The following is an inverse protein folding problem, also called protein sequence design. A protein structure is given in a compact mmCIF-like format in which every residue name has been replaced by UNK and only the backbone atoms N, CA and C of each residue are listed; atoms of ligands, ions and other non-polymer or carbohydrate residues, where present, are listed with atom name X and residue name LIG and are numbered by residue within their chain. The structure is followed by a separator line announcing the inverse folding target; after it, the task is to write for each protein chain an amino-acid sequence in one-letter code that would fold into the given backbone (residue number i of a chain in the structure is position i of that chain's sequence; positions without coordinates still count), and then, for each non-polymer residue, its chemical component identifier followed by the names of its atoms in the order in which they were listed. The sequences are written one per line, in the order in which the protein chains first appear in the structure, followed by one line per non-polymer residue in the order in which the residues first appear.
data_IF_494077983525
#
_entry.id   IF_494077983525
#
_cell.length_a   1.000
_cell.length_b   1.000
_cell.length_c   1.000
_cell.angle_alpha   90.00
_cell.angle_beta   90.00
_cell.angle_gamma   90.00
#
_symmetry.space_group_name_H-M   'P 1'
#
loop_
_entity.id
_entity.type
_entity.pdbx_description
1 polymer ?
#
# COMPACT_ATOMS: atom_id res chain seq x y z
N UNK A 1 5.43 14.35 5.13
CA UNK A 1 5.65 13.03 3.82
C UNK A 1 6.96 12.93 4.79
N UNK A 2 7.29 11.53 4.54
CA UNK A 2 8.78 10.80 5.05
C UNK A 2 8.35 9.52 4.15
N UNK A 3 9.93 9.23 3.53
CA UNK A 3 9.76 8.19 2.49
C UNK A 3 11.33 7.18 3.38
N UNK A 4 10.83 5.97 3.39
CA UNK A 4 11.63 5.12 3.79
C UNK A 4 12.26 4.19 3.13
N UNK A 5 13.51 4.47 2.73
CA UNK A 5 13.92 3.18 1.03
C UNK A 5 13.44 2.07 1.56
N UNK A 6 14.14 1.23 3.10
CA UNK A 6 13.98 0.00 3.63
C UNK A 6 13.48 0.22 5.26
N UNK A 7 12.42 -1.27 5.54
CA UNK A 7 12.19 -1.29 7.01
C UNK A 7 13.12 -2.83 6.92
N UNK A 8 13.05 -3.12 6.63
CA UNK A 8 14.07 -4.96 6.27
C UNK A 8 14.55 -5.39 7.87
N UNK A 9 16.01 -4.29 7.93
CA UNK A 9 16.37 -4.06 8.93
C UNK A 9 15.62 -3.71 10.64
N UNK A 10 14.86 -3.37 10.62
CA UNK A 10 13.98 -2.91 12.03
C UNK A 10 13.11 -4.14 12.29
N UNK A 11 13.75 -4.54 13.35
CA UNK A 11 13.11 -5.26 14.31
C UNK A 11 10.95 -4.77 13.98
N UNK A 12 10.71 -6.44 13.72
CA UNK A 12 8.94 -6.01 13.30
C UNK A 12 8.23 -5.42 14.45
N UNK A 13 8.29 -4.95 15.61
CA UNK A 13 7.37 -4.81 16.63
C UNK A 13 7.74 -3.11 16.18
N UNK A 14 8.64 -2.74 15.60
CA UNK A 14 9.07 -1.34 15.75
C UNK A 14 9.02 -0.87 14.56
N UNK A 15 8.95 -1.48 13.10
CA UNK A 15 8.81 -1.36 12.04
C UNK A 15 7.12 -1.51 12.09
N UNK A 16 6.59 -2.25 12.69
CA UNK A 16 4.38 -2.39 12.91
C UNK A 16 4.59 -0.73 13.53
N UNK A 17 5.32 -0.04 14.30
CA UNK A 17 5.22 1.26 15.01
C UNK A 17 5.45 2.27 14.46
N UNK A 18 6.32 2.26 13.73
CA UNK A 18 6.93 3.07 12.58
C UNK A 18 5.66 3.67 11.47
N UNK A 19 5.10 2.36 10.75
CA UNK A 19 3.89 3.02 9.98
C UNK A 19 2.51 3.27 10.67
N UNK A 20 2.27 2.83 11.71
CA UNK A 20 1.13 3.01 12.55
C UNK A 20 1.27 4.56 12.84
N UNK A 21 2.54 5.37 13.15
CA UNK A 21 2.55 6.45 13.03
C UNK A 21 2.00 7.51 12.14
N UNK A 22 2.17 6.69 10.98
CA UNK A 22 0.90 7.76 9.99
C UNK A 22 -0.12 7.45 10.13
N UNK A 23 -1.29 8.79 10.23
CA UNK A 23 -2.32 9.52 10.49
C UNK A 23 -2.24 10.55 9.96
N UNK A 24 -4.14 11.11 9.53
CA UNK A 24 -4.88 12.19 9.58
C UNK A 24 -5.11 12.77 10.59
N UNK A 25 -4.74 13.75 11.44
CA UNK A 25 -5.08 14.21 12.55
C UNK A 25 -6.14 15.59 12.04
N UNK A 26 -7.22 14.94 12.80
CA UNK A 26 -8.43 16.06 12.64
C UNK A 26 -8.10 17.24 13.47
N UNK A 27 -8.36 18.23 12.62
CA UNK A 27 -8.02 19.74 13.30
C UNK A 27 -6.82 20.32 13.03
N UNK A 28 -5.61 19.25 12.41
CA UNK A 28 -4.34 19.25 12.51
C UNK A 28 -3.76 19.14 11.20
N UNK A 29 -3.07 18.62 10.89
CA UNK A 29 -2.24 18.10 9.88
C UNK A 29 -2.28 16.66 9.46
N UNK A 30 -1.87 15.94 8.68
CA UNK A 30 -1.17 14.45 8.22
C UNK A 30 0.35 13.89 8.12
N UNK A 31 0.46 13.16 8.54
CA UNK A 31 2.22 12.56 8.57
C UNK A 31 1.80 11.34 7.70
N UNK A 32 2.36 11.50 6.34
CA UNK A 32 1.89 10.29 5.35
C UNK A 32 3.44 9.70 5.29
N UNK A 33 3.71 8.48 5.42
CA UNK A 33 4.88 7.31 5.40
C UNK A 33 4.68 6.50 4.40
N UNK A 34 5.77 6.29 3.27
CA UNK A 34 5.41 5.36 2.26
C UNK A 34 6.87 4.74 2.23
N UNK A 35 7.28 3.26 2.71
CA UNK A 35 7.92 2.74 3.00
C UNK A 35 8.25 1.34 2.42
N UNK A 36 9.20 1.25 1.98
CA UNK A 36 9.52 -0.50 1.13
C UNK A 36 9.91 -1.62 2.08
N UNK A 37 9.63 -2.75 1.69
CA UNK A 37 9.58 -3.95 2.48
C UNK A 37 9.71 -4.80 1.81
N UNK A 38 10.29 -6.08 2.25
CA UNK A 38 10.34 -7.25 1.09
C UNK A 38 8.76 -8.08 1.25
N UNK A 39 8.06 -7.71 2.22
CA UNK A 39 6.29 -7.94 2.40
C UNK A 39 5.65 -7.07 3.53
N UNK A 40 4.36 -7.19 3.45
CA UNK A 40 3.61 -6.75 4.51
C UNK A 40 3.88 -6.82 5.59
N UNK A 41 4.22 -5.56 6.62
CA UNK A 41 4.54 -5.84 7.88
C UNK A 41 3.43 -5.80 8.86
N UNK A 42 2.41 -4.84 8.42
CA UNK A 42 1.63 -4.74 9.83
C UNK A 42 1.54 -3.45 9.87
N UNK A 43 0.17 -2.72 10.36
CA UNK A 43 -0.07 -1.43 10.67
C UNK A 43 -0.04 -0.18 9.27
N UNK A 44 0.36 -0.52 8.17
CA UNK A 44 0.25 0.28 6.57
C UNK A 44 -1.27 0.02 7.02
N UNK A 45 -1.94 0.85 6.07
CA UNK A 45 -2.92 1.00 5.56
C UNK A 45 -3.24 1.07 4.00
N UNK A 46 -2.48 0.82 3.76
CA UNK A 46 -1.85 0.73 2.19
C UNK A 46 -0.88 0.02 1.67
N UNK A 47 -1.44 -1.23 0.90
CA UNK A 47 -0.26 -2.17 0.70
C UNK A 47 0.36 -1.84 -1.11
N UNK A 48 1.21 -1.56 -1.25
CA UNK A 48 1.42 -1.20 -3.07
C UNK A 48 2.54 -3.03 -3.32
N UNK A 49 2.06 -3.54 -3.78
CA UNK A 49 2.99 -4.66 -3.96
C UNK A 49 3.52 -4.88 -5.52
N UNK A 50 4.64 -5.46 -5.14
CA UNK A 50 5.29 -5.46 -6.91
C UNK A 50 5.56 -7.02 -6.84
N UNK A 51 5.52 -7.34 -8.21
CA UNK A 51 5.39 -8.77 -8.89
C UNK A 51 7.09 -8.48 -9.31
N UNK A 52 8.04 -9.34 -8.37
CA UNK A 52 9.26 -9.77 -9.38
C UNK A 52 9.55 -10.29 -10.90
N UNK A 53 8.28 -11.15 -11.09
CA UNK A 53 8.42 -11.93 -12.52
C UNK A 53 7.96 -10.54 -13.58
N UNK A 54 6.88 -9.93 -13.39
CA UNK A 54 7.00 -8.63 -14.01
C UNK A 54 7.50 -7.51 -14.42
N UNK A 55 8.83 -7.27 -13.25
CA UNK A 55 9.50 -6.44 -13.17
C UNK A 55 11.17 -6.99 -13.86
N UNK A 56 11.23 -8.21 -13.59
CA UNK A 56 12.72 -9.24 -14.55
C UNK A 56 11.82 -8.79 -16.23
N UNK A 57 10.76 -9.08 -16.44
CA UNK A 57 10.18 -8.81 -18.06
C UNK A 57 10.50 -7.47 -18.07
N UNK A 58 10.82 -6.19 -17.81
CA UNK A 58 10.34 -5.15 -18.09
C UNK A 58 9.65 -4.62 -18.33
N UNK A 59 8.26 -5.03 -17.43
CA UNK A 59 6.96 -4.87 -17.88
C UNK A 59 6.79 -3.41 -16.57
N UNK A 60 6.99 -2.22 -16.87
CA UNK A 60 6.59 -1.76 -15.99
C UNK A 60 5.36 -0.79 -15.68
N UNK A 61 4.72 -0.04 -14.76
CA UNK A 61 4.83 -0.60 -13.54
C UNK A 61 4.67 -1.71 -13.32
N UNK A 62 5.65 -2.86 -12.28
CA UNK A 62 5.53 -3.99 -12.50
C UNK A 62 4.60 -4.77 -10.66
N UNK A 63 3.48 -3.79 -10.77
CA UNK A 63 2.21 -3.73 -9.90
C UNK A 63 1.45 -5.33 -9.95
N UNK A 64 1.64 -6.06 -8.54
CA UNK A 64 0.37 -7.08 -8.36
C UNK A 64 -0.69 -6.40 -8.08
N UNK A 65 -1.65 -5.78 -8.83
CA UNK A 65 -2.97 -5.57 -8.40
C UNK A 65 -3.83 -6.49 -7.44
N UNK A 66 -3.48 -7.69 -7.28
CA UNK A 66 -4.38 -8.34 -6.11
C UNK A 66 -3.75 -8.14 -4.89
N UNK A 67 -2.72 -8.54 -4.78
CA UNK A 67 -2.02 -8.20 -3.90
C UNK A 67 -1.89 -6.61 -2.96
N UNK A 68 -2.39 -5.59 -3.97
CA UNK A 68 -1.90 -4.63 -3.68
C UNK A 68 -3.22 -4.07 -3.54
N UNK A 69 -3.94 -3.05 -2.19
CA UNK A 69 -5.13 -2.38 -1.69
C UNK A 69 -4.58 -1.08 -0.90
N UNK A 70 -5.93 -0.20 -0.50
CA UNK A 70 -6.15 0.59 0.90
C UNK A 70 -7.34 -0.05 1.43
N UNK A 71 -7.15 0.75 3.16
CA UNK A 71 -8.36 0.28 3.98
C UNK A 71 -9.28 1.48 3.43
N UNK A 72 -10.52 1.40 3.07
CA UNK A 72 -11.53 2.56 3.13
C UNK A 72 -11.52 3.39 1.82
N UNK A 73 -11.25 3.02 0.71
CA UNK A 73 -10.91 3.66 -0.49
C UNK A 73 -11.91 4.18 -0.63
N UNK A 74 -13.03 4.17 -0.37
CA UNK A 74 -14.15 5.03 -0.63
C UNK A 74 -13.96 6.47 0.07
N UNK A 75 -13.29 6.37 1.23
CA UNK A 75 -13.08 7.71 1.43
C UNK A 75 -11.92 8.84 1.02
N UNK A 76 -11.15 8.43 -0.31
CA UNK A 76 -10.12 8.65 -0.79
C UNK A 76 -10.77 8.89 -2.49
N UNK A 77 -11.68 7.73 -2.67
CA UNK A 77 -12.49 8.25 -4.43
C UNK A 77 -13.52 8.27 -4.70
N UNK A 78 -14.50 8.31 -2.99
CA UNK A 78 -16.09 7.95 -2.89
C UNK A 78 -16.19 6.64 -3.57
N UNK A 79 -17.44 6.43 -3.23
CA UNK A 79 -18.33 5.17 -3.49
C UNK A 79 -17.74 4.48 -4.66
N UNK A 80 -18.24 5.70 -5.97
CA UNK A 80 -17.71 4.94 -7.40
C UNK A 80 -16.73 4.67 -7.80
N UNK A 81 -15.95 5.43 -6.98
CA UNK A 81 -14.23 4.83 -7.02
C UNK A 81 -13.82 3.71 -7.12
N UNK A 82 -14.18 3.68 -5.38
CA UNK A 82 -13.98 2.50 -4.14
C UNK A 82 -14.69 1.07 -5.77
N UNK A 83 -15.75 1.28 -5.82
CA UNK A 83 -16.01 -0.15 -6.67
C UNK A 83 -15.83 -0.44 -7.96
N UNK A 84 -15.71 0.96 -8.75
CA UNK A 84 -14.43 0.63 -9.75
C UNK A 84 -13.29 0.05 -9.54
N UNK A 85 -12.08 0.14 -8.62
CA UNK A 85 -11.57 -0.51 -7.69
C UNK A 85 -11.93 -1.99 -7.98
N UNK A 86 -12.62 -2.28 -6.86
CA UNK A 86 -13.30 -4.01 -6.43
C UNK A 86 -13.37 -4.26 -7.81
N UNK A 87 -13.86 -3.91 -8.94
CA UNK A 87 -14.29 -4.48 -10.08
C UNK A 87 -13.30 -4.66 -10.79
N UNK A 88 -12.16 -3.35 -10.97
CA UNK A 88 -10.72 -4.34 -11.35
C UNK A 88 -9.49 -5.24 -11.28
N UNK A 89 -10.24 -5.04 -9.28
CA UNK A 89 -9.66 -6.64 -9.30
C UNK A 89 -9.82 -7.91 -9.25
N UNK A 90 -11.24 -7.57 -9.28
CA UNK A 90 -11.94 -9.07 -9.41
C UNK A 90 -11.80 -9.40 -10.89
N UNK A 91 -11.79 -8.55 -11.99
CA UNK A 91 -11.24 -8.84 -12.93
C UNK A 91 -9.85 -9.30 -13.22
N UNK A 92 -8.92 -8.90 -12.16
CA UNK A 92 -7.48 -9.51 -12.65
C UNK A 92 -7.68 -10.68 -12.16
N UNK A 93 -8.29 -11.24 -10.81
CA UNK A 93 -8.37 -12.54 -10.22
C UNK A 93 -9.18 -13.56 -11.19
N UNK A 94 -9.80 -12.94 -12.21
CA UNK A 94 -10.61 -14.11 -13.28
C UNK A 94 -9.60 -14.45 -14.10
N UNK A 95 -8.53 -13.66 -14.70
CA UNK A 95 -7.91 -13.65 -15.80
C UNK A 95 -6.46 -14.42 -15.37
#
# INVERSE_FOLDING_TARGET
MILIDTLEHVPAAHARRILAAARNIIDGGSLTIVATAAAPLGGETTVIALDAGLATSGRIPALDLVASGTVKPELLVGEKGAQAIAEARAAAIAG
#
